data_IF_124500671285
#
_entry.id   IF_124500671285
#
_cell.length_a   1.000
_cell.length_b   1.000
_cell.length_c   1.000
_cell.angle_alpha   90.00
_cell.angle_beta   90.00
_cell.angle_gamma   90.00
#
_symmetry.space_group_name_H-M   'P 1'
#
loop_
_entity.id
_entity.type
_entity.pdbx_description
1 polymer ?
#
# COMPACT_ATOMS: atom_id res chain seq x y z
N UNK A 1 -6.37 23.77 -20.05
CA UNK A 1 -7.30 23.28 -21.00
C UNK A 1 -6.24 21.89 -21.10
N UNK A 2 -5.63 22.14 -21.87
CA UNK A 2 -4.03 21.26 -22.24
C UNK A 2 -3.30 20.69 -20.68
N UNK A 3 -3.06 21.16 -19.84
CA UNK A 3 -2.75 20.78 -18.81
C UNK A 3 -3.48 20.08 -18.13
N UNK A 4 -5.17 20.26 -18.03
CA UNK A 4 -6.22 19.61 -17.13
C UNK A 4 -6.27 18.41 -18.28
N UNK A 5 -6.05 18.09 -19.27
CA UNK A 5 -5.82 16.72 -19.57
C UNK A 5 -4.77 16.20 -19.35
N UNK A 6 -3.51 16.71 -19.47
CA UNK A 6 -2.32 16.04 -18.81
C UNK A 6 -2.23 15.45 -17.90
N UNK A 7 -2.87 16.54 -16.98
CA UNK A 7 -3.40 15.78 -15.45
C UNK A 7 -4.14 15.02 -14.93
N UNK A 8 -5.09 14.85 -15.84
CA UNK A 8 -5.79 13.69 -15.74
C UNK A 8 -5.37 12.36 -15.65
N UNK A 9 -4.11 12.30 -17.06
CA UNK A 9 -3.47 11.40 -17.72
C UNK A 9 -2.45 11.14 -16.60
N UNK A 10 -1.93 12.02 -15.71
CA UNK A 10 -0.82 11.31 -15.07
C UNK A 10 -1.41 11.17 -13.62
N UNK A 11 -2.84 11.71 -13.48
CA UNK A 11 -3.64 11.37 -11.90
C UNK A 11 -3.70 9.30 -12.18
N UNK A 12 -4.24 9.09 -13.48
CA UNK A 12 -4.50 7.46 -13.33
C UNK A 12 -3.25 6.92 -12.80
N UNK A 13 -2.14 7.40 -14.42
CA UNK A 13 -1.03 6.48 -14.27
C UNK A 13 -0.44 7.15 -12.98
N UNK A 14 0.03 7.58 -12.01
CA UNK A 14 -0.18 8.47 -10.65
C UNK A 14 -0.67 7.07 -9.66
N UNK A 15 -1.92 7.25 -9.84
CA UNK A 15 -2.76 6.19 -8.79
C UNK A 15 -2.59 4.32 -9.17
N UNK A 16 -1.92 4.07 -10.49
CA UNK A 16 -1.61 2.84 -10.88
C UNK A 16 -0.07 2.82 -9.91
N UNK A 17 0.23 3.50 -10.52
CA UNK A 17 2.12 3.44 -9.65
C UNK A 17 1.80 3.34 -8.41
N UNK A 18 0.91 4.35 -7.36
CA UNK A 18 0.76 3.84 -5.89
C UNK A 18 -0.02 2.96 -5.97
N UNK A 19 -0.48 2.25 -6.78
CA UNK A 19 -0.67 0.88 -5.89
C UNK A 19 -0.38 0.23 -6.19
N UNK A 20 0.75 -0.03 -7.28
CA UNK A 20 1.47 -0.97 -7.66
C UNK A 20 2.98 -1.34 -6.39
N UNK A 21 2.63 0.03 -5.82
CA UNK A 21 3.80 0.45 -5.12
C UNK A 21 3.37 -0.04 -3.57
N UNK A 22 1.99 -0.14 -3.36
CA UNK A 22 1.48 -0.47 -1.95
C UNK A 22 1.30 -1.60 -2.18
N UNK A 23 0.76 -2.24 -3.21
CA UNK A 23 0.88 -3.93 -3.05
C UNK A 23 2.03 -4.14 -2.52
N UNK A 24 2.62 -3.92 -3.11
CA UNK A 24 4.26 -4.69 -2.81
C UNK A 24 5.29 -4.41 -1.39
N UNK A 25 4.75 -3.25 -0.91
CA UNK A 25 4.96 -2.66 0.33
C UNK A 25 3.80 -3.45 1.50
N UNK A 26 2.92 -4.22 1.03
CA UNK A 26 1.55 -5.08 1.67
C UNK A 26 2.57 -6.37 1.95
N UNK A 27 2.99 -6.57 0.80
CA UNK A 27 3.40 -7.73 0.59
C UNK A 27 4.57 -7.87 1.40
N UNK A 28 6.03 -7.01 1.30
CA UNK A 28 6.95 -6.82 2.65
C UNK A 28 6.38 -7.43 4.00
N UNK A 29 5.39 -6.34 4.01
CA UNK A 29 4.35 -6.28 5.71
C UNK A 29 4.02 -7.83 5.69
N UNK A 30 3.32 -8.32 5.13
CA UNK A 30 2.80 -9.76 5.23
C UNK A 30 3.80 -10.95 5.41
N UNK A 31 4.97 -11.01 4.21
CA UNK A 31 6.10 -11.54 4.58
C UNK A 31 7.00 -11.57 6.38
N UNK A 32 6.99 -10.23 6.45
CA UNK A 32 7.50 -10.20 8.09
C UNK A 32 6.30 -10.80 9.14
N UNK A 33 5.30 -10.12 8.79
CA UNK A 33 4.15 -10.68 9.37
C UNK A 33 4.35 -12.17 9.56
N UNK A 34 4.50 -13.31 8.66
CA UNK A 34 3.81 -14.62 8.23
C UNK A 34 5.93 -15.04 9.08
N UNK A 35 7.14 -14.05 9.33
CA UNK A 35 8.21 -14.63 9.69
C UNK A 35 8.35 -15.04 10.60
N UNK A 36 8.66 -15.92 10.97
CA UNK A 36 8.23 -17.19 12.58
C UNK A 36 9.41 -16.06 13.27
N UNK A 37 10.98 -16.17 12.44
CA UNK A 37 12.28 -15.19 13.22
C UNK A 37 11.62 -14.06 13.49
N UNK A 38 11.15 -13.20 13.34
CA UNK A 38 10.89 -11.82 12.92
C UNK A 38 9.74 -11.83 13.87
N UNK A 39 8.70 -12.33 14.22
CA UNK A 39 7.95 -12.38 14.91
C UNK A 39 8.22 -12.93 16.32
N UNK A 40 9.02 -13.50 16.30
CA UNK A 40 9.68 -14.22 18.08
C UNK A 40 10.74 -13.17 18.64
N UNK A 41 11.20 -12.52 17.48
CA UNK A 41 12.72 -11.34 17.72
C UNK A 41 12.04 -10.06 18.18
N UNK A 42 11.10 -10.05 17.14
CA UNK A 42 10.59 -8.09 17.74
C UNK A 42 10.04 -8.02 18.78
N UNK A 43 10.26 -6.91 19.10
CA UNK A 43 9.42 -6.75 20.51
C UNK A 43 8.15 -6.40 19.99
N UNK A 44 6.69 -6.41 20.90
CA UNK A 44 5.57 -6.24 20.77
C UNK A 44 5.06 -5.05 19.71
N UNK A 45 5.69 -4.20 20.39
CA UNK A 45 5.55 -3.05 19.97
C UNK A 45 5.50 -2.58 18.15
N UNK A 46 6.89 -3.28 18.19
CA UNK A 46 7.37 -3.68 16.32
C UNK A 46 6.15 -4.45 15.68
N UNK A 47 5.78 -5.40 16.73
CA UNK A 47 4.94 -6.49 15.28
C UNK A 47 3.71 -5.65 15.68
N UNK A 48 2.91 -4.94 16.52
CA UNK A 48 1.11 -4.03 16.54
C UNK A 48 1.62 -3.16 15.76
N UNK A 49 3.00 -2.49 15.25
CA UNK A 49 3.14 -0.80 14.08
C UNK A 49 2.87 -2.28 12.54
N UNK A 50 3.61 -3.02 12.81
CA UNK A 50 3.40 -3.96 11.66
C UNK A 50 1.92 -4.00 10.89
N UNK A 51 1.02 -4.80 11.71
CA UNK A 51 0.00 -5.24 11.75
C UNK A 51 -0.94 -3.58 11.40
N UNK A 52 -0.64 -2.78 11.96
CA UNK A 52 -1.35 -1.17 11.74
C UNK A 52 -0.79 -0.67 10.78
N UNK A 53 0.69 -1.12 10.28
CA UNK A 53 1.00 -0.98 8.81
C UNK A 53 0.36 -1.29 7.43
N UNK A 54 -0.10 -2.80 8.09
CA UNK A 54 -1.02 -3.44 7.13
C UNK A 54 -2.63 -3.05 6.73
N UNK A 55 -3.04 -2.81 7.76
CA UNK A 55 -4.55 -2.20 7.72
C UNK A 55 -4.38 -0.80 7.30
N UNK A 56 -3.01 -0.16 7.35
CA UNK A 56 -3.47 1.26 6.66
C UNK A 56 -3.53 1.24 5.03
N UNK A 57 -2.26 0.24 4.78
CA UNK A 57 -2.39 -0.10 2.99
C UNK A 57 -3.01 -0.52 2.80
N UNK A 58 -3.95 -1.62 3.59
CA UNK A 58 -4.74 -2.05 2.44
C UNK A 58 -6.18 -1.18 1.95
N UNK A 59 -6.45 -0.59 3.24
CA UNK A 59 -7.37 0.66 3.04
C UNK A 59 -7.01 1.44 1.60
N UNK A 60 -5.69 1.53 1.96
CA UNK A 60 -5.29 2.76 0.64
C UNK A 60 -5.34 2.13 -0.70
N UNK A 61 -4.89 0.79 -0.74
CA UNK A 61 -5.06 -0.38 -1.82
C UNK A 61 -6.31 -0.61 -2.43
N UNK A 62 -7.66 -0.19 -1.52
CA UNK A 62 -8.87 -0.36 -1.59
C UNK A 62 -9.24 1.28 -2.29
N UNK A 63 -8.93 1.72 -1.65
CA UNK A 63 -9.36 3.41 -1.86
C UNK A 63 -8.87 3.88 -3.82
N UNK A 64 -7.50 3.32 -4.01
CA UNK A 64 -7.18 3.18 -5.36
C UNK A 64 -7.57 2.13 -5.88
N UNK A 65 -7.78 1.12 -6.11
CA UNK A 65 -8.93 0.70 -6.58
C UNK A 65 -10.12 0.95 -6.95
N UNK A 66 -10.60 1.93 -6.60
CA UNK A 66 -12.09 2.06 -6.24
C UNK A 66 -11.94 3.62 -7.49
N UNK A 67 -10.98 4.04 -7.51
CA UNK A 67 -10.52 5.07 -8.18
C UNK A 67 -10.08 4.75 -9.74
N UNK A 68 -9.61 3.23 -9.73
CA UNK A 68 -9.47 3.21 -10.96
C UNK A 68 -10.02 2.92 -11.80
N UNK A 69 -11.56 1.45 -10.94
CA UNK A 69 -12.37 1.85 -11.91
C UNK A 69 -13.68 2.96 -12.62
N UNK A 70 -13.13 3.82 -11.72
CA UNK A 70 -14.10 4.90 -12.25
C UNK A 70 -13.37 5.59 -13.81
#
# INVERSE_FOLDING_TARGET
FINNLLGQKNDLKKIEEDLKYNKGFLKSIQSNLNNKKFMDNAPKIVVENEKKKEEDTRAKIKILEIKLKK
#
